data_IF_898906484274
#
_entry.id   IF_898906484274
#
_cell.length_a   1.000
_cell.length_b   1.000
_cell.length_c   1.000
_cell.angle_alpha   90.00
_cell.angle_beta   90.00
_cell.angle_gamma   90.00
#
_symmetry.space_group_name_H-M   'P 1'
#
loop_
_entity.id
_entity.type
_entity.pdbx_description
1 polymer ?
#
# COMPACT_ATOMS: atom_id res chain seq x y z
N UNK A 1 -23.18 -0.57 20.55
CA UNK A 1 -22.88 -0.45 18.91
C UNK A 1 -21.80 0.23 19.08
N UNK A 2 -21.30 -0.60 17.62
CA UNK A 2 -19.59 0.15 17.48
C UNK A 2 -20.40 1.70 16.61
N UNK A 3 -19.58 2.48 17.27
CA UNK A 3 -19.28 4.00 16.76
C UNK A 3 -19.02 4.32 15.44
N UNK A 4 -20.03 4.30 14.71
CA UNK A 4 -20.04 5.14 13.11
C UNK A 4 -18.44 5.64 12.90
N UNK A 5 -17.68 5.37 12.00
CA UNK A 5 -16.30 6.23 11.00
C UNK A 5 -16.32 6.64 10.41
N UNK A 6 -15.78 7.40 9.99
CA UNK A 6 -15.09 8.36 8.65
C UNK A 6 -14.20 8.12 8.04
N UNK A 7 -14.00 7.09 7.49
CA UNK A 7 -12.50 6.80 7.03
C UNK A 7 -12.72 7.21 5.34
N UNK A 8 -10.93 7.71 5.64
CA UNK A 8 -10.63 7.74 3.89
C UNK A 8 -9.55 6.43 3.84
N UNK A 9 -10.33 5.76 2.40
CA UNK A 9 -9.54 4.51 1.83
C UNK A 9 -8.89 5.69 0.23
N UNK A 10 -7.77 4.86 0.72
CA UNK A 10 -6.26 5.85 -0.23
C UNK A 10 -5.62 4.35 -1.03
N UNK A 11 -5.68 4.50 -2.27
CA UNK A 11 -5.21 3.64 -3.48
C UNK A 11 -4.94 3.97 -4.90
N UNK A 12 -3.63 3.50 -4.97
CA UNK A 12 -3.17 4.02 -5.97
C UNK A 12 -3.53 2.67 -7.29
N UNK A 13 -4.45 2.60 -8.48
CA UNK A 13 -4.45 1.88 -9.47
C UNK A 13 -3.08 1.56 -10.23
N UNK A 14 -3.05 0.17 -10.23
CA UNK A 14 -1.84 0.12 -11.50
C UNK A 14 -2.20 0.33 -12.79
N UNK A 15 -1.71 -0.30 -13.86
CA UNK A 15 -2.65 0.07 -15.15
C UNK A 15 -3.09 -1.38 -15.61
N UNK A 16 -2.30 -2.53 -14.77
CA UNK A 16 -2.89 -3.74 -15.09
C UNK A 16 -3.23 -4.21 -13.80
N UNK A 17 -4.79 -4.32 -13.83
CA UNK A 17 -5.77 -4.72 -12.32
C UNK A 17 -5.09 -6.27 -11.69
N UNK A 18 -4.71 -5.83 -10.77
CA UNK A 18 -4.47 -7.45 -10.08
C UNK A 18 -5.48 -7.50 -8.74
N UNK A 19 -5.26 -8.74 -7.87
CA UNK A 19 -6.19 -8.97 -6.64
C UNK A 19 -6.33 -7.78 -5.41
N UNK A 20 -4.96 -7.04 -5.26
CA UNK A 20 -5.25 -5.88 -4.35
C UNK A 20 -5.88 -4.70 -4.71
N UNK A 21 -6.56 -4.47 -6.19
CA UNK A 21 -7.78 -3.78 -6.25
C UNK A 21 -8.96 -4.47 -6.29
N UNK A 22 -9.28 -5.76 -6.34
CA UNK A 22 -10.35 -6.34 -5.44
C UNK A 22 -10.50 -6.24 -4.07
N UNK A 23 -10.01 -6.37 -3.56
CA UNK A 23 -9.20 -6.39 -2.00
C UNK A 23 -9.83 -5.01 -1.49
N UNK A 24 -8.98 -4.01 -2.47
CA UNK A 24 -9.85 -2.46 -2.15
C UNK A 24 -11.09 -2.48 -2.44
N UNK A 25 -11.59 -2.76 -2.83
CA UNK A 25 -13.37 -2.56 -3.55
C UNK A 25 -13.92 -3.43 -2.45
N UNK A 26 -13.71 -4.44 -2.72
CA UNK A 26 -14.67 -5.51 -1.74
C UNK A 26 -14.48 -4.74 0.26
N UNK A 27 -13.03 -4.02 0.47
CA UNK A 27 -12.71 -3.52 1.66
C UNK A 27 -14.30 -2.18 2.27
N UNK A 28 -14.05 -1.25 0.82
CA UNK A 28 -14.59 -0.63 0.61
C UNK A 28 -16.45 -0.57 0.82
N UNK A 29 -16.86 -1.46 0.11
CA UNK A 29 -17.92 -2.11 0.19
C UNK A 29 -18.59 -2.57 1.21
N UNK A 30 -17.23 -3.43 2.35
CA UNK A 30 -17.52 -4.15 3.77
C UNK A 30 -17.76 -3.10 4.41
N UNK A 31 -16.72 -1.90 4.56
CA UNK A 31 -16.95 -1.08 5.66
C UNK A 31 -18.44 0.09 5.29
N UNK A 32 -18.97 0.23 4.24
CA UNK A 32 -20.06 1.02 4.02
C UNK A 32 -21.05 -0.37 4.18
N UNK A 33 -21.29 -1.39 4.22
CA UNK A 33 -22.25 -2.07 4.27
C UNK A 33 -22.11 -2.53 6.00
N UNK A 34 -21.63 -1.88 6.73
CA UNK A 34 -21.22 -1.97 7.99
C UNK A 34 -21.74 -0.55 8.51
N UNK A 35 -22.07 0.05 7.98
CA UNK A 35 -22.28 1.36 8.39
C UNK A 35 -21.09 2.63 8.19
N UNK A 36 -20.36 2.21 8.15
CA UNK A 36 -18.97 3.33 8.22
C UNK A 36 -19.46 4.29 7.04
N UNK A 37 -19.22 5.82 6.73
CA UNK A 37 -18.78 6.61 6.04
C UNK A 37 -17.63 6.52 4.99
N UNK A 38 -17.49 6.05 4.01
CA UNK A 38 -16.18 5.83 3.23
C UNK A 38 -16.11 6.58 2.14
N UNK A 39 -14.76 7.52 2.31
CA UNK A 39 -14.74 8.88 1.35
C UNK A 39 -12.89 7.76 0.52
N UNK A 40 -13.41 7.93 -0.75
CA UNK A 40 -12.03 6.92 -1.81
C UNK A 40 -10.76 8.56 -2.12
N UNK A 41 -9.64 8.12 -2.16
CA UNK A 41 -8.75 9.09 -2.68
C UNK A 41 -7.65 7.94 -3.18
N UNK A 42 -7.97 8.29 -4.70
CA UNK A 42 -7.60 7.24 -5.21
C UNK A 42 -6.62 8.09 -6.75
N UNK A 43 -5.29 7.21 -7.39
CA UNK A 43 -5.00 7.56 -8.37
C UNK A 43 -5.09 6.70 -9.14
N UNK A 44 -4.32 6.81 -10.81
CA UNK A 44 -4.04 5.69 -11.35
C UNK A 44 -3.15 5.71 -12.50
N UNK A 45 -2.04 5.14 -12.54
CA UNK A 45 -0.97 5.02 -12.95
C UNK A 45 -1.13 5.23 -14.39
N UNK A 46 -2.53 5.15 -15.34
CA UNK A 46 -2.81 5.76 -16.73
C UNK A 46 -2.53 7.07 -16.33
N UNK A 47 -2.50 7.83 -15.54
CA UNK A 47 -2.41 9.58 -14.87
C UNK A 47 -1.17 9.74 -16.25
N UNK A 48 -0.38 9.02 -16.06
CA UNK A 48 1.45 9.04 -16.65
C UNK A 48 1.54 9.12 -17.88
N UNK A 49 0.74 8.32 -18.77
CA UNK A 49 0.53 7.88 -19.85
C UNK A 49 0.34 9.70 -20.78
N UNK A 50 -0.67 10.39 -20.50
CA UNK A 50 -1.23 11.60 -20.61
C UNK A 50 -0.32 13.00 -20.73
N UNK A 51 0.60 12.90 -19.98
CA UNK A 51 1.25 14.07 -19.04
C UNK A 51 2.97 13.56 -19.12
N UNK A 52 3.90 14.22 -19.95
CA UNK A 52 5.11 14.14 -19.99
C UNK A 52 5.61 14.42 -18.67
N UNK A 53 5.04 15.67 -18.36
CA UNK A 53 5.91 16.31 -17.56
C UNK A 53 5.82 15.71 -15.90
N UNK A 54 4.48 14.89 -15.75
CA UNK A 54 4.39 14.04 -14.68
C UNK A 54 5.79 13.13 -14.47
N UNK A 55 6.02 12.32 -15.43
CA UNK A 55 7.23 11.43 -15.72
C UNK A 55 8.56 12.34 -15.80
N UNK A 56 8.24 13.31 -15.74
CA UNK A 56 9.75 14.24 -15.28
C UNK A 56 9.65 14.30 -13.81
N UNK A 57 9.02 14.60 -13.08
CA UNK A 57 8.67 14.48 -11.81
C UNK A 57 8.41 13.49 -10.96
N UNK A 58 8.02 12.90 -11.94
CA UNK A 58 7.71 11.69 -10.68
C UNK A 58 8.78 10.90 -9.88
N UNK A 59 10.21 11.07 -10.06
CA UNK A 59 11.40 10.46 -9.19
C UNK A 59 10.94 11.02 -8.00
N UNK A 60 11.06 12.29 -7.82
CA UNK A 60 10.91 13.27 -6.92
C UNK A 60 9.18 13.14 -6.28
N UNK A 61 8.07 13.08 -6.72
CA UNK A 61 7.09 12.83 -6.30
C UNK A 61 7.00 11.51 -5.73
N UNK A 62 7.25 10.34 -6.31
CA UNK A 62 7.06 9.29 -5.94
C UNK A 62 8.29 9.14 -4.54
N UNK A 63 9.02 9.92 -4.25
CA UNK A 63 9.66 9.64 -2.76
C UNK A 63 8.65 10.67 -1.92
N UNK A 64 8.07 11.65 -1.95
CA UNK A 64 7.35 12.84 -1.32
C UNK A 64 6.61 13.44 -2.14
N UNK A 65 5.15 13.56 -2.25
CA UNK A 65 4.48 14.50 -3.00
C UNK A 65 3.89 15.63 -2.48
N UNK A 66 3.80 16.81 -2.15
CA UNK A 66 3.40 17.87 -2.18
C UNK A 66 2.36 17.82 -2.00
N UNK A 67 1.57 17.59 -3.43
CA UNK A 67 0.25 17.80 -3.98
C UNK A 67 -0.83 16.55 -3.13
N UNK A 68 -0.07 15.09 -2.76
CA UNK A 68 -0.86 14.82 -1.93
C UNK A 68 -0.89 14.53 -0.76
N UNK A 69 0.08 15.64 -0.07
CA UNK A 69 0.11 15.82 1.20
C UNK A 69 -0.93 17.01 1.73
N UNK A 70 -0.78 18.04 0.86
CA UNK A 70 -1.97 18.61 0.84
C UNK A 70 -3.40 18.63 0.31
N UNK A 71 -3.63 17.99 -0.87
CA UNK A 71 -5.20 17.29 -1.06
C UNK A 71 -5.53 16.15 0.66
N UNK A 72 -4.44 15.66 0.79
CA UNK A 72 -5.07 15.02 1.74
C UNK A 72 -5.41 15.45 3.49
N UNK A 73 -4.86 16.05 3.49
CA UNK A 73 -4.85 17.31 4.92
C UNK A 73 -6.38 17.91 4.15
N UNK A 74 -6.71 18.58 3.07
CA UNK A 74 -7.72 18.89 2.85
C UNK A 74 -9.13 18.13 3.23
N UNK A 75 -8.89 17.04 2.73
CA UNK A 75 -10.06 16.09 2.62
C UNK A 75 -10.29 15.34 4.49
N UNK A 76 -9.45 15.59 5.08
CA UNK A 76 -9.22 14.89 6.43
C UNK A 76 -10.30 16.47 7.41
N UNK A 77 -9.68 17.42 6.97
CA UNK A 77 -10.14 18.71 7.37
C UNK A 77 -11.72 18.88 7.06
N UNK A 78 -11.91 18.95 5.89
CA UNK A 78 -13.51 19.11 5.01
C UNK A 78 -14.66 18.02 5.50
N UNK A 79 -13.88 16.73 5.50
CA UNK A 79 -15.32 15.68 5.63
C UNK A 79 -14.71 14.85 7.20
N UNK A 80 -14.08 15.48 8.44
CA UNK A 80 -13.56 15.04 9.57
C UNK A 80 -13.76 13.82 9.46
N UNK A 81 -12.49 13.76 8.57
CA UNK A 81 -11.56 12.12 9.07
C UNK A 81 -11.52 11.41 10.23
N UNK A 82 -12.07 10.03 10.60
CA UNK A 82 -11.58 9.69 11.67
C UNK A 82 -10.10 8.89 12.03
N UNK A 83 -9.94 7.87 10.06
CA UNK A 83 -8.59 7.19 10.04
C UNK A 83 -8.66 7.26 8.73
N UNK A 84 -7.40 7.29 8.68
CA UNK A 84 -6.74 6.82 6.82
C UNK A 84 -6.77 5.47 7.03
N UNK A 85 -6.84 4.77 5.72
CA UNK A 85 -6.82 3.55 5.38
C UNK A 85 -5.90 3.24 4.15
N UNK A 86 -4.84 3.02 4.28
CA UNK A 86 -4.09 2.92 2.69
C UNK A 86 -4.10 1.68 2.17
N UNK A 87 -3.84 1.44 0.89
CA UNK A 87 -3.63 -0.51 0.26
C UNK A 87 -2.49 -0.13 -0.52
N UNK A 88 -2.50 1.28 -1.70
CA UNK A 88 -1.61 0.94 -2.08
C UNK A 88 -0.72 2.49 -2.48
N UNK A 89 0.26 2.72 -1.87
CA UNK A 89 0.87 4.50 -1.80
C UNK A 89 1.37 4.48 -3.23
N UNK A 90 1.71 3.91 -3.73
CA UNK A 90 3.72 4.00 -5.16
C UNK A 90 2.39 3.71 -6.02
N UNK A 91 2.87 4.48 -7.52
CA UNK A 91 4.33 5.66 -7.17
C UNK A 91 3.42 6.79 -6.65
N UNK A 92 2.27 6.79 -7.23
CA UNK A 92 1.58 8.67 -7.42
C UNK A 92 1.17 9.24 -6.08
N UNK A 93 0.90 8.42 -4.92
CA UNK A 93 0.65 8.68 -3.61
C UNK A 93 1.17 9.61 -2.87
N UNK A 94 2.58 8.07 -3.00
CA UNK A 94 3.79 8.82 -2.21
C UNK A 94 3.27 8.46 -0.51
N UNK A 95 4.33 8.39 0.05
CA UNK A 95 4.24 8.30 1.56
C UNK A 95 3.73 9.06 2.31
N UNK A 96 3.84 10.75 1.57
CA UNK A 96 3.72 11.35 2.08
C UNK A 96 1.80 11.90 2.91
N UNK A 97 1.43 10.97 2.59
CA UNK A 97 -0.28 10.65 2.49
C UNK A 97 -0.13 10.55 4.32
N UNK A 98 1.19 9.64 4.50
CA UNK A 98 1.00 9.21 6.07
C UNK A 98 1.36 10.32 7.22
N UNK A 99 2.29 11.43 6.17
CA UNK A 99 2.71 12.54 6.68
C UNK A 99 1.64 13.62 7.34
N UNK A 100 0.84 13.69 6.10
CA UNK A 100 -0.67 14.49 5.86
C UNK A 100 -1.36 14.12 7.29
N UNK A 101 -2.14 12.69 7.12
CA UNK A 101 -2.88 12.29 8.13
C UNK A 101 -2.19 12.41 9.80
N UNK A 102 -0.76 11.67 9.69
CA UNK A 102 -0.11 12.39 11.29
C UNK A 102 -0.13 13.81 11.42
N UNK A 103 0.30 14.87 10.52
CA UNK A 103 0.20 16.13 10.85
C UNK A 103 -1.39 16.71 11.65
N UNK A 104 -2.35 15.62 10.68
CA UNK A 104 -3.41 16.29 11.04
C UNK A 104 -4.23 15.03 12.20
N UNK A 105 -3.47 14.65 13.56
CA UNK A 105 -3.40 13.35 14.55
C UNK A 105 -4.61 12.43 13.83
N UNK A 106 -4.49 12.25 12.89
CA UNK A 106 -5.69 11.18 12.20
C UNK A 106 -4.78 10.19 11.95
N UNK A 107 -5.10 8.43 13.12
CA UNK A 107 -4.49 7.37 12.55
C UNK A 107 -4.33 7.10 11.11
N UNK A 108 -3.40 6.07 10.83
CA UNK A 108 -3.29 5.63 9.70
C UNK A 108 -3.22 3.87 9.89
N UNK A 109 -3.77 3.25 8.80
CA UNK A 109 -3.85 1.67 8.69
C UNK A 109 -2.96 1.56 7.50
N UNK A 110 -2.16 0.74 7.00
CA UNK A 110 -1.52 0.46 6.02
C UNK A 110 -2.17 -0.91 6.19
N UNK A 111 -2.95 -1.50 4.81
CA UNK A 111 -2.69 -2.80 3.98
C UNK A 111 -1.61 -3.44 3.56
N UNK A 112 -0.80 -4.47 3.69
CA UNK A 112 0.18 -4.97 3.20
C UNK A 112 -0.47 -5.97 2.28
N UNK A 113 -0.22 -5.77 1.03
CA UNK A 113 -0.18 -6.82 0.13
C UNK A 113 0.97 -7.25 -0.57
N UNK A 114 2.17 -6.76 -0.70
CA UNK A 114 3.40 -6.85 -1.36
C UNK A 114 4.29 -7.01 -0.50
N UNK A 115 5.36 -7.15 -0.93
CA UNK A 115 7.00 -6.59 0.66
C UNK A 115 7.32 -5.11 -0.16
N UNK A 116 6.68 -4.45 -1.50
CA UNK A 116 7.71 -3.47 -1.02
C UNK A 116 8.55 -2.32 -0.62
N UNK A 117 7.80 -2.33 0.57
CA UNK A 117 8.66 -1.85 2.16
C UNK A 117 9.23 -2.18 2.41
N UNK A 118 10.04 -3.31 1.59
CA UNK A 118 11.31 -4.27 2.44
C UNK A 118 12.39 -4.69 0.80
N UNK A 119 11.96 -4.86 -0.13
CA UNK A 119 11.98 -4.89 -1.66
C UNK A 119 11.57 -4.06 -2.45
N UNK A 120 12.50 -3.44 -3.27
CA UNK A 120 12.29 -2.20 -4.76
C UNK A 120 11.53 -3.05 -5.27
N UNK A 121 11.44 -4.22 -6.08
CA UNK A 121 10.01 -5.17 -6.88
C UNK A 121 9.29 -5.86 -5.96
N UNK A 122 9.20 -6.02 -4.64
CA UNK A 122 7.94 -6.02 -4.33
C UNK A 122 7.79 -7.88 -3.93
N UNK A 123 8.73 -8.60 -4.62
CA UNK A 123 7.91 -9.71 -4.41
C UNK A 123 9.28 -10.51 -3.76
N UNK A 124 10.26 -10.03 -3.26
CA UNK A 124 11.25 -10.74 -3.10
C UNK A 124 12.09 -11.96 -4.02
N UNK A 125 11.98 -11.32 -5.35
CA UNK A 125 12.37 -12.28 -6.33
C UNK A 125 13.48 -11.63 -7.51
N UNK A 126 14.46 -12.03 -7.65
CA UNK A 126 15.05 -11.49 -8.20
C UNK A 126 16.27 -12.73 -9.15
N UNK A 127 16.41 -12.73 -10.37
CA UNK A 127 17.03 -13.08 -11.40
C UNK A 127 16.84 -14.74 -11.04
N UNK A 128 15.55 -15.15 -11.24
CA UNK A 128 14.90 -16.73 -11.33
C UNK A 128 15.03 -17.38 -9.88
N UNK A 129 15.17 -16.44 -8.38
CA UNK A 129 15.67 -17.19 -7.41
C UNK A 129 14.96 -15.81 -6.08
N UNK A 130 14.48 -16.97 -4.96
CA UNK A 130 13.74 -15.99 -3.88
C UNK A 130 15.39 -14.87 -3.43
N UNK A 131 15.19 -13.92 -2.67
CA UNK A 131 16.27 -12.39 -2.59
C UNK A 131 15.72 -12.30 -1.41
N UNK A 132 16.18 -11.87 0.04
CA UNK A 132 15.71 -10.96 0.87
C UNK A 132 17.19 -10.02 1.26
N UNK A 133 17.58 -10.23 0.26
CA UNK A 133 19.55 -9.50 0.34
C UNK A 133 18.88 -8.04 0.99
N UNK A 134 17.88 -7.33 0.56
CA UNK A 134 17.44 -5.87 1.00
C UNK A 134 16.96 -6.33 2.41
N UNK A 135 16.32 -6.81 2.61
CA UNK A 135 15.72 -7.05 3.95
C UNK A 135 16.88 -7.29 5.10
N UNK A 136 17.49 -8.40 4.61
CA UNK A 136 18.61 -8.95 5.40
C UNK A 136 19.99 -7.70 5.88
N UNK A 137 20.11 -6.94 4.62
CA UNK A 137 21.13 -5.87 4.60
C UNK A 137 21.01 -4.69 5.32
N UNK A 138 19.54 -4.58 5.40
CA UNK A 138 18.65 -3.59 5.49
C UNK A 138 19.02 -2.11 5.21
N UNK A 139 19.13 -2.37 3.41
CA UNK A 139 20.21 -1.60 2.34
C UNK A 139 19.39 -1.78 1.03
N UNK A 140 19.79 -0.88 -0.25
CA UNK A 140 19.15 -1.53 -1.31
C UNK A 140 20.45 -1.34 -2.42
N UNK A 141 21.40 -1.51 -2.09
CA UNK A 141 22.58 -1.84 -2.79
C UNK A 141 22.33 -2.66 -4.00
N UNK A 142 22.29 -4.19 -3.05
CA UNK A 142 21.81 -5.73 -4.18
C UNK A 142 20.69 -4.91 -5.00
N UNK A 143 19.88 -3.98 -4.73
CA UNK A 143 18.40 -3.87 -5.86
C UNK A 143 18.55 -3.23 -6.53
N UNK A 144 19.57 -2.29 -6.76
CA UNK A 144 20.39 -1.33 -7.42
C UNK A 144 21.02 -1.43 -8.45
N UNK A 145 22.21 -2.85 -8.02
CA UNK A 145 23.22 -3.34 -8.99
C UNK A 145 22.23 -4.63 -10.09
N UNK A 146 21.02 -5.10 -9.51
CA UNK A 146 20.28 -6.27 -10.63
C UNK A 146 18.82 -5.02 -10.95
N UNK A 147 18.97 -4.34 -10.73
CA UNK A 147 17.74 -2.76 -11.49
C UNK A 147 16.42 -3.92 -10.98
N UNK A 148 16.57 -3.95 -9.63
CA UNK A 148 15.10 -5.24 -9.48
C UNK A 148 13.95 -4.45 -9.55
N UNK A 149 13.60 -2.80 -9.65
CA UNK A 149 12.50 -2.79 -10.91
C UNK A 149 12.27 -2.20 -11.93
N UNK A 150 11.71 -3.00 -12.30
CA UNK A 150 11.27 -2.75 -13.76
C UNK A 150 12.62 -3.38 -14.59
N UNK A 151 13.47 -3.67 -14.79
CA UNK A 151 14.12 -4.08 -15.04
C UNK A 151 15.00 -2.40 -15.55
N UNK A 152 15.25 -1.43 -14.64
CA UNK A 152 15.78 0.04 -14.82
C UNK A 152 16.55 -0.22 -13.53
N UNK A 153 17.72 0.43 -13.51
CA UNK A 153 18.74 1.22 -12.56
C UNK A 153 18.13 2.51 -12.03
N UNK A 154 17.80 3.34 -12.96
CA UNK A 154 17.09 4.49 -12.65
C UNK A 154 15.85 4.37 -11.54
N UNK A 155 14.97 3.20 -12.12
CA UNK A 155 14.08 3.14 -11.95
C UNK A 155 13.78 2.83 -9.83
N UNK A 156 14.96 1.60 -9.81
CA UNK A 156 15.10 1.17 -8.99
C UNK A 156 16.02 2.09 -7.85
N UNK A 157 17.03 3.00 -7.78
CA UNK A 157 16.92 3.85 -7.29
C UNK A 157 16.21 5.16 -6.74
N UNK A 158 15.18 5.31 -7.36
CA UNK A 158 13.79 6.01 -6.91
C UNK A 158 13.42 5.41 -5.77
N UNK A 159 12.91 4.15 -6.27
CA UNK A 159 12.45 3.01 -5.13
C UNK A 159 13.02 3.16 -3.96
N UNK A 160 14.32 2.75 -4.15
CA UNK A 160 15.27 2.66 -3.00
C UNK A 160 15.64 4.11 -2.06
N UNK A 161 15.50 5.12 -2.98
CA UNK A 161 15.62 6.73 -2.58
C UNK A 161 14.40 6.64 -1.48
N UNK A 162 13.13 6.59 -2.06
CA UNK A 162 12.14 6.69 -1.42
C UNK A 162 11.66 5.66 -0.04
N UNK A 163 11.86 4.25 -0.26
CA UNK A 163 11.96 3.81 0.97
C UNK A 163 13.53 4.07 1.88
N UNK A 164 14.46 4.36 2.00
CA UNK A 164 15.16 4.98 2.49
C UNK A 164 15.40 5.81 3.51
N UNK A 165 14.75 7.10 2.89
CA UNK A 165 14.17 8.46 3.07
C UNK A 165 13.30 8.24 4.40
N UNK A 166 12.22 7.90 3.36
CA UNK A 166 11.31 7.76 4.17
C UNK A 166 10.72 6.63 5.76
N UNK A 167 11.76 5.57 5.81
CA UNK A 167 12.63 5.10 6.73
C UNK A 167 13.28 5.77 7.49
N UNK A 168 14.56 6.34 7.13
CA UNK A 168 15.18 7.11 7.92
C UNK A 168 14.25 8.52 9.08
N UNK A 169 13.42 8.71 8.61
CA UNK A 169 12.55 9.67 8.65
C UNK A 169 11.36 8.78 10.19
N UNK A 170 11.36 7.64 9.93
CA UNK A 170 11.01 6.45 10.84
C UNK A 170 8.97 6.33 10.60
N UNK A 171 8.78 7.19 9.36
CA UNK A 171 7.18 7.09 8.83
C UNK A 171 6.72 5.62 9.15
N UNK A 172 7.07 4.85 8.92
CA UNK A 172 6.94 3.71 8.96
C UNK A 172 6.59 3.07 10.42
N UNK A 173 7.31 3.35 11.21
CA UNK A 173 6.98 3.03 12.82
C UNK A 173 6.21 3.50 13.20
N UNK A 174 5.56 4.65 12.83
CA UNK A 174 4.26 5.89 13.34
C UNK A 174 2.87 4.75 12.45
N UNK A 175 2.43 4.13 12.06
CA UNK A 175 1.51 3.59 11.70
C UNK A 175 1.34 2.18 12.05
N UNK A 176 -0.51 1.94 12.01
CA UNK A 176 -0.43 0.47 12.18
C UNK A 176 -0.37 0.12 10.91
N UNK A 177 -0.43 -1.66 11.04
CA UNK A 177 -0.39 -2.65 9.93
C UNK A 177 -1.76 -3.66 9.78
N UNK A 178 -1.87 -3.71 8.36
CA UNK A 178 -2.70 -5.05 8.48
C UNK A 178 -2.15 -6.27 7.49
N UNK A 179 -1.49 -7.18 7.82
CA UNK A 179 -0.73 -8.46 6.99
C UNK A 179 -1.87 -9.19 6.49
N UNK A 180 -1.78 -9.86 5.55
CA UNK A 180 -2.61 -11.04 5.14
C UNK A 180 -2.51 -12.40 5.50
N UNK A 181 -1.16 -12.49 6.20
CA UNK A 181 -1.25 -13.62 6.78
C UNK A 181 0.38 -13.25 7.72
N UNK A 182 0.69 -14.51 8.41
CA UNK A 182 1.63 -14.60 9.35
C UNK A 182 2.57 -14.55 8.87
N UNK A 183 3.09 -15.01 7.50
CA UNK A 183 4.47 -15.03 7.01
C UNK A 183 4.61 -14.15 6.12
N UNK A 184 3.76 -13.07 5.69
CA UNK A 184 4.02 -11.45 5.50
C UNK A 184 3.99 -11.06 6.57
N UNK A 185 3.80 -11.14 7.75
CA UNK A 185 3.83 -9.98 8.96
C UNK A 185 5.56 -10.79 9.65
N UNK A 186 5.89 -11.86 9.78
CA UNK A 186 6.81 -12.02 10.08
C UNK A 186 7.90 -11.64 9.22
N UNK A 187 7.59 -11.21 7.81
CA UNK A 187 9.17 -10.91 7.41
C UNK A 187 9.42 -9.09 7.53
N UNK A 188 8.34 -8.30 8.18
CA UNK A 188 8.23 -6.87 8.42
C UNK A 188 9.14 -6.81 10.08
N UNK A 189 10.04 -7.93 10.89
CA UNK A 189 10.38 -7.99 12.16
C UNK A 189 11.41 -6.31 12.03
N UNK A 190 12.27 -6.65 11.20
CA UNK A 190 13.53 -5.43 10.78
C UNK A 190 13.01 -4.10 10.70
N UNK A 191 11.68 -3.70 10.26
CA UNK A 191 10.98 -2.74 9.93
C UNK A 191 9.94 -2.25 10.99
N UNK A 192 9.35 -2.75 11.65
CA UNK A 192 8.50 -2.43 12.62
C UNK A 192 8.48 -3.26 13.95
N UNK A 193 8.25 -2.99 15.08
CA UNK A 193 8.13 -3.89 16.17
C UNK A 193 6.14 -4.89 15.64
N UNK A 194 6.40 -6.34 14.93
CA UNK A 194 5.49 -6.53 14.61
C UNK A 194 4.58 -7.75 15.74
N UNK A 195 5.26 -6.92 17.27
CA UNK A 195 4.42 -8.06 18.32
C UNK A 195 3.70 -6.60 18.92
N UNK A 196 3.34 -5.29 18.11
CA UNK A 196 3.17 -4.06 18.76
C UNK A 196 1.24 -4.50 18.64
N UNK A 197 0.64 -3.89 19.55
CA UNK A 197 -1.18 -3.82 19.29
C UNK A 197 -1.20 -2.76 18.50
N UNK A 198 -0.98 -2.03 17.58
CA UNK A 198 -0.43 -1.28 16.35
C UNK A 198 -0.43 -2.33 14.76
N UNK A 199 -0.40 -3.81 15.06
CA UNK A 199 -0.28 -4.73 13.78
C UNK A 199 -1.42 -6.09 14.00
N UNK A 200 -2.19 -6.31 12.73
CA UNK A 200 -2.70 -7.32 13.15
C UNK A 200 -2.86 -8.13 11.78
N UNK A 201 -3.23 -9.42 11.86
CA UNK A 201 -3.41 -10.29 10.28
C UNK A 201 -5.12 -10.52 9.94
N UNK A 202 -4.96 -10.05 8.85
CA UNK A 202 -6.68 -10.06 8.65
C UNK A 202 -6.52 -10.86 7.29
N UNK A 203 -6.57 -12.20 7.07
CA UNK A 203 -6.64 -12.79 5.40
C UNK A 203 -7.47 -11.98 4.50
N UNK A 204 -7.32 -11.57 3.69
CA UNK A 204 -8.17 -11.49 1.95
C UNK A 204 -9.75 -12.40 2.62
N UNK A 205 -10.68 -11.76 1.72
CA UNK A 205 -12.09 -11.97 1.69
C UNK A 205 -12.77 -12.02 0.87
N UNK A 206 -13.88 -12.79 -0.07
CA UNK A 206 -14.39 -12.99 -1.22
C UNK A 206 -15.94 -12.10 -0.43
N UNK A 207 -16.78 -11.26 -0.90
CA UNK A 207 -17.78 -11.12 -0.55
C UNK A 207 -18.74 -12.08 -1.21
N UNK A 208 -19.75 -12.05 -0.41
CA UNK A 208 -20.50 -13.63 -1.24
C UNK A 208 -22.13 -12.80 -1.60
N UNK A 209 -21.61 -11.71 -2.79
CA UNK A 209 -22.81 -11.49 -3.55
C UNK A 209 -23.51 -12.55 -4.20
N UNK A 210 -24.20 -13.43 -4.66
CA UNK A 210 -25.33 -14.39 -5.34
C UNK A 210 -25.57 -15.55 -4.30
N UNK A 211 -26.75 -16.23 -4.88
CA UNK A 211 -26.75 -17.42 -4.32
C UNK A 211 -25.53 -18.44 -4.89
N UNK A 212 -25.31 -19.72 -3.96
CA UNK A 212 -24.43 -20.46 -4.57
C UNK A 212 -24.83 -21.24 -6.01
N UNK A 213 -24.11 -21.55 -7.06
CA UNK A 213 -24.74 -21.47 -8.60
C UNK A 213 -25.00 -23.04 -7.80
N UNK A 214 -26.61 -23.87 -7.95
CA UNK A 214 -26.76 -25.07 -7.98
C UNK A 214 -26.40 -26.19 -9.25
N UNK A 215 -25.02 -25.93 -9.69
CA UNK A 215 -24.23 -26.82 -10.15
C UNK A 215 -23.35 -27.08 -9.70
N UNK A 216 -23.23 -28.56 -9.02
CA UNK A 216 -22.00 -29.03 -8.61
C UNK A 216 -20.60 -28.86 -9.66
N UNK A 217 -20.08 -28.10 -9.22
CA UNK A 217 -18.72 -27.51 -9.84
C UNK A 217 -17.28 -28.58 -8.86
N UNK A 218 -17.23 -29.78 -9.85
CA UNK A 218 -15.97 -30.87 -9.29
C UNK A 218 -14.90 -29.85 -9.16
N UNK A 219 -14.80 -29.03 -9.37
CA UNK A 219 -13.22 -28.00 -9.42
C UNK A 219 -12.56 -27.22 -8.56
N UNK A 220 -12.24 -26.86 -7.46
CA UNK A 220 -11.82 -25.96 -6.79
C UNK A 220 -10.35 -25.28 -7.61
N UNK A 221 -10.23 -24.22 -7.42
CA UNK A 221 -9.13 -23.33 -8.22
C UNK A 221 -8.49 -23.00 -7.15
N UNK A 222 -7.59 -23.27 -6.81
CA UNK A 222 -6.61 -22.19 -6.01
C UNK A 222 -5.67 -21.26 -6.19
N UNK A 223 -6.05 -20.50 -6.03
CA UNK A 223 -5.23 -19.30 -7.03
C UNK A 223 -4.19 -18.79 -5.67
N UNK A 224 -2.75 -19.04 -5.65
CA UNK A 224 -1.64 -18.41 -4.98
C UNK A 224 -1.32 -17.18 -5.41
#
# INVERSE_FOLDING_TARGET
MRKKKKILMVHNFYQIGGGEHTVFKNEVELLRDNGHEVIEYTRSNDELKSDKWKLLFLPFTTVWSLRTYIEIRKLIKNEQIDVVHCHNTFPLISPSVYYAARSMKVPVVQTIHNFRLLCPNGSFYCKGKVCEKCRENGNFKEAIKNKCYRNSTVGTIIVAAMLTVNRKLGIYKKISYIFLTEFNKSKFDKLIDINSNQVFVKPNFVSRKGEPSKGAHKRVFIFA
#
